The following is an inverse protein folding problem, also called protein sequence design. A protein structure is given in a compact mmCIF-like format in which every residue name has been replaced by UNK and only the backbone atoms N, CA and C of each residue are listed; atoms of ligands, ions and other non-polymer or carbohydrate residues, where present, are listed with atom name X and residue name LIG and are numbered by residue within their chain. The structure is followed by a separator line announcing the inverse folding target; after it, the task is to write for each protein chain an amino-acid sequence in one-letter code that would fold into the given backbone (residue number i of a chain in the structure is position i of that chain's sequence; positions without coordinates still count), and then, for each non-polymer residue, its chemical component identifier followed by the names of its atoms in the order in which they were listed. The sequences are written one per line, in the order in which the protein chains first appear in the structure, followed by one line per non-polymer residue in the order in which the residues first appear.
data_IF_444442614247
#
_entry.id   IF_444442614247
#
_cell.length_a   1.000
_cell.length_b   1.000
_cell.length_c   1.000
_cell.angle_alpha   90.00
_cell.angle_beta   90.00
_cell.angle_gamma   90.00
#
_symmetry.space_group_name_H-M   'P 1'
#
loop_
_entity.id
_entity.type
_entity.pdbx_description
1 polymer ?
#
# COMPACT_ATOMS: atom_id res chain seq x y z
N UNK A 1 -14.23 -71.23 -18.70
CA UNK A 1 -14.98 -70.36 -18.22
C UNK A 1 -14.12 -69.03 -17.31
N UNK A 2 -13.08 -68.68 -17.53
CA UNK A 2 -12.30 -67.42 -16.54
C UNK A 2 -13.25 -66.04 -16.24
N UNK A 3 -13.42 -65.82 -15.42
CA UNK A 3 -14.10 -64.61 -14.87
C UNK A 3 -12.77 -63.49 -14.24
N UNK A 4 -12.70 -62.37 -15.26
CA UNK A 4 -11.81 -61.50 -14.87
C UNK A 4 -12.39 -60.39 -13.81
N UNK A 5 -11.91 -60.16 -12.72
CA UNK A 5 -12.53 -58.96 -12.22
C UNK A 5 -11.71 -57.97 -12.47
N UNK A 6 -12.40 -56.75 -12.54
CA UNK A 6 -11.85 -55.56 -13.06
C UNK A 6 -11.90 -54.63 -11.56
N UNK A 7 -10.34 -54.24 -10.81
CA UNK A 7 -10.60 -53.78 -9.81
C UNK A 7 -10.47 -52.15 -10.49
N UNK A 8 -11.38 -51.61 -10.41
CA UNK A 8 -11.50 -50.04 -10.34
C UNK A 8 -10.88 -49.29 -9.56
N UNK A 9 -9.78 -49.14 -9.50
CA UNK A 9 -8.83 -47.93 -8.64
C UNK A 9 -9.47 -46.56 -8.58
N UNK A 10 -10.09 -45.87 -7.29
CA UNK A 10 -10.65 -45.06 -6.85
C UNK A 10 -9.09 -43.79 -6.59
N UNK A 11 -8.85 -43.15 -7.94
CA UNK A 11 -8.07 -41.69 -7.40
C UNK A 11 -8.49 -41.07 -6.66
N UNK A 12 -8.03 -40.67 -5.53
CA UNK A 12 -8.32 -39.50 -4.33
C UNK A 12 -7.59 -38.24 -5.08
N UNK A 13 -8.19 -37.40 -5.61
CA UNK A 13 -7.46 -36.19 -6.20
C UNK A 13 -7.49 -35.15 -4.79
N UNK A 14 -6.39 -35.23 -3.77
CA UNK A 14 -6.01 -34.20 -2.94
C UNK A 14 -6.35 -32.90 -3.55
N UNK A 15 -7.35 -32.01 -3.50
CA UNK A 15 -7.34 -30.70 -3.74
C UNK A 15 -6.37 -30.22 -2.12
N UNK A 16 -4.93 -29.46 -2.16
CA UNK A 16 -4.38 -28.71 -1.05
C UNK A 16 -4.98 -27.33 -1.70
N UNK A 17 -5.68 -27.00 -0.62
CA UNK A 17 -6.37 -25.56 -0.40
C UNK A 17 -4.92 -25.16 -0.58
N UNK A 18 -4.48 -24.28 -1.39
CA UNK A 18 -3.11 -23.32 -0.95
C UNK A 18 -4.46 -22.01 -0.25
N UNK A 19 -4.22 -21.58 1.22
CA UNK A 19 -4.23 -20.87 1.87
C UNK A 19 -3.31 -19.71 1.77
N UNK A 20 -3.59 -18.96 0.98
CA UNK A 20 -1.96 -18.24 0.41
C UNK A 20 -2.56 -16.69 1.98
N UNK A 21 -2.15 -17.18 3.09
CA UNK A 21 -2.33 -15.84 4.01
C UNK A 21 -1.13 -14.88 3.07
N UNK A 22 -2.15 -13.49 2.84
CA UNK A 22 -1.67 -12.54 2.75
C UNK A 22 -1.18 -11.47 3.97
N UNK A 23 0.39 -12.05 3.93
CA UNK A 23 1.61 -11.76 4.65
C UNK A 23 1.67 -10.24 4.26
N UNK A 24 1.27 -9.20 3.68
CA UNK A 24 0.98 -8.01 3.50
C UNK A 24 0.82 -6.91 4.71
N UNK A 25 -0.48 -8.52 4.94
CA UNK A 25 -1.78 -7.75 5.99
C UNK A 25 -1.02 -7.85 7.50
N UNK A 26 0.17 -8.33 7.57
CA UNK A 26 0.62 -8.34 8.97
C UNK A 26 2.20 -7.14 9.28
N UNK A 27 2.54 -6.35 8.09
CA UNK A 27 3.06 -5.26 8.47
C UNK A 27 2.23 -4.17 8.37
N UNK A 28 1.26 -3.99 7.72
CA UNK A 28 0.15 -2.62 7.83
C UNK A 28 -1.03 -3.58 9.18
N UNK A 29 -0.42 -3.28 9.80
CA UNK A 29 -1.58 -3.63 11.14
C UNK A 29 -3.01 -2.89 11.29
N UNK A 30 -4.16 -3.03 11.10
CA UNK A 30 -5.30 -2.42 11.05
C UNK A 30 -5.17 -1.68 12.41
N UNK A 31 -6.21 -0.82 12.64
CA UNK A 31 -5.65 -0.30 14.11
C UNK A 31 -4.47 0.70 14.50
N UNK A 32 -3.12 0.38 13.36
CA UNK A 32 -2.21 1.05 14.17
C UNK A 32 -1.95 2.09 13.80
N UNK A 33 -0.95 3.03 14.23
CA UNK A 33 -0.31 3.91 13.50
C UNK A 33 0.66 3.97 12.98
N UNK A 34 1.46 4.69 11.97
CA UNK A 34 2.38 4.10 11.19
C UNK A 34 3.39 5.45 10.37
N UNK A 35 4.62 5.53 10.22
CA UNK A 35 5.22 5.92 9.16
C UNK A 35 5.54 5.28 8.09
N UNK A 36 5.33 5.81 7.29
CA UNK A 36 6.09 5.35 5.20
C UNK A 36 6.97 6.18 5.11
N UNK A 37 8.46 5.41 4.80
CA UNK A 37 9.35 6.00 5.05
C UNK A 37 9.93 5.15 3.04
N UNK A 38 9.93 6.13 2.33
CA UNK A 38 10.65 5.81 0.99
C UNK A 38 12.07 5.32 0.68
N UNK A 39 11.83 4.41 0.14
CA UNK A 39 13.56 3.22 0.27
C UNK A 39 13.81 3.93 -1.04
N UNK A 40 13.55 4.87 -1.95
CA UNK A 40 14.09 5.65 -3.27
C UNK A 40 16.13 6.00 -2.76
N UNK A 41 16.30 5.50 -3.55
CA UNK A 41 17.49 5.48 -3.78
C UNK A 41 18.46 6.44 -4.23
N UNK A 42 18.23 7.57 -3.90
CA UNK A 42 18.12 8.86 -4.42
C UNK A 42 18.54 9.15 -2.61
N UNK A 43 19.45 10.17 -1.69
CA UNK A 43 19.32 11.04 -0.83
C UNK A 43 18.22 12.41 -0.69
N UNK A 44 17.52 12.25 0.44
CA UNK A 44 16.81 13.15 0.52
C UNK A 44 15.40 13.02 1.45
N UNK A 45 14.48 13.39 0.75
CA UNK A 45 12.66 13.49 1.43
C UNK A 45 12.47 12.45 1.62
N UNK A 46 11.87 11.36 2.59
CA UNK A 46 11.46 10.05 2.92
C UNK A 46 10.06 10.54 3.73
N UNK A 47 9.55 10.49 3.97
CA UNK A 47 8.59 10.30 4.95
C UNK A 47 7.22 10.77 4.18
N UNK A 48 6.15 10.31 4.33
CA UNK A 48 5.22 10.51 3.44
C UNK A 48 4.24 10.98 3.97
N UNK A 49 4.15 12.39 3.77
CA UNK A 49 3.41 13.70 4.21
C UNK A 49 2.10 13.97 3.59
N UNK A 50 0.67 14.36 4.55
CA UNK A 50 -0.31 14.43 3.69
C UNK A 50 -0.54 16.14 4.44
N UNK A 51 -0.59 16.59 3.65
CA UNK A 51 -0.94 17.99 3.91
C UNK A 51 -2.60 18.07 3.69
N UNK A 52 -2.92 17.82 5.25
CA UNK A 52 -4.56 18.16 5.42
C UNK A 52 -5.17 19.25 5.21
N UNK A 53 -4.88 20.77 4.98
CA UNK A 53 -5.07 21.99 4.86
C UNK A 53 -5.33 22.28 3.71
N UNK A 54 -4.79 21.43 2.62
CA UNK A 54 -4.71 21.56 0.72
C UNK A 54 -5.12 20.74 0.29
N UNK A 55 -5.20 19.16 1.05
CA UNK A 55 -5.25 17.89 0.14
C UNK A 55 -3.53 17.13 -0.75
N UNK A 56 -3.07 17.73 -0.66
CA UNK A 56 -1.86 17.56 -1.00
C UNK A 56 -0.92 16.30 -0.54
N UNK A 57 -0.06 15.68 -1.11
CA UNK A 57 0.79 14.60 -0.72
C UNK A 57 2.02 14.63 -1.08
N UNK A 58 3.17 14.62 -0.60
CA UNK A 58 4.70 14.91 -0.57
C UNK A 58 5.34 13.85 0.43
N UNK A 59 6.26 14.43 0.23
CA UNK A 59 7.40 13.68 1.30
C UNK A 59 8.20 14.84 1.82
N UNK A 60 7.88 14.64 3.48
CA UNK A 60 8.97 15.17 4.56
C UNK A 60 10.32 14.86 4.55
N UNK A 61 11.31 15.74 4.80
CA UNK A 61 12.46 15.37 5.15
C UNK A 61 12.98 14.71 6.40
N UNK A 62 12.25 14.71 7.11
CA UNK A 62 12.11 14.69 8.96
C UNK A 62 10.57 14.69 9.54
N UNK A 63 11.07 14.25 10.63
CA UNK A 63 10.01 13.76 11.34
C UNK A 63 9.79 15.25 12.40
N UNK A 64 10.28 16.43 11.92
CA UNK A 64 9.91 17.89 12.78
C UNK A 64 8.38 18.03 13.13
N UNK A 65 7.93 18.85 14.11
CA UNK A 65 6.87 19.22 14.82
C UNK A 65 5.93 20.09 13.62
N UNK A 66 6.54 20.69 12.16
CA UNK A 66 6.20 21.08 11.29
C UNK A 66 5.54 20.24 10.04
N UNK A 67 5.90 18.87 10.47
CA UNK A 67 5.40 17.75 9.44
C UNK A 67 4.22 16.64 10.04
N UNK A 68 3.20 17.31 10.47
CA UNK A 68 2.39 16.32 11.16
C UNK A 68 1.40 15.71 10.54
N UNK A 69 1.22 15.47 9.50
CA UNK A 69 1.11 14.39 8.22
C UNK A 69 1.63 13.57 8.08
N UNK A 70 3.05 12.77 8.70
CA UNK A 70 3.64 12.26 8.55
C UNK A 70 2.90 10.62 9.11
N UNK A 71 2.34 11.16 9.95
CA UNK A 71 1.42 10.00 10.44
C UNK A 71 0.20 9.64 9.88
N UNK A 72 0.14 8.18 9.56
CA UNK A 72 -0.73 7.68 9.31
C UNK A 72 -1.45 6.32 10.55
N UNK A 73 -3.37 6.59 10.07
CA UNK A 73 -3.74 5.58 10.84
C UNK A 73 -4.16 4.32 9.81
N UNK A 74 -3.76 3.01 9.98
CA UNK A 74 -4.03 2.05 9.21
C UNK A 74 -5.23 1.45 9.31
N UNK A 75 -6.40 1.38 8.34
CA UNK A 75 -7.72 1.01 8.62
C UNK A 75 -8.07 -0.08 7.77
N UNK A 76 -8.51 -0.96 7.98
CA UNK A 76 -8.75 -2.44 7.25
C UNK A 76 -9.94 -2.21 6.46
N UNK A 77 -9.75 -2.58 4.61
CA UNK A 77 -10.73 -2.68 3.96
C UNK A 77 -10.70 -3.91 2.78
N UNK A 78 -10.68 -4.80 3.51
CA UNK A 78 -10.51 -5.88 3.44
C UNK A 78 -9.38 -7.07 3.09
N UNK A 79 -9.09 -8.56 2.89
CA UNK A 79 -8.36 -9.67 3.06
C UNK A 79 -6.94 -8.56 2.21
N UNK A 80 -6.39 -8.36 2.85
CA UNK A 80 -4.38 -7.48 2.27
C UNK A 80 -4.72 -5.78 1.71
N UNK A 81 -6.02 -5.73 2.07
CA UNK A 81 -6.29 -4.09 1.21
C UNK A 81 -6.54 -3.75 2.60
N UNK A 82 -5.93 -1.86 2.88
CA UNK A 82 -5.76 -1.03 3.36
C UNK A 82 -6.57 0.36 3.08
N UNK A 83 -6.71 1.03 3.64
CA UNK A 83 -7.31 2.32 3.32
C UNK A 83 -5.88 3.25 4.51
N UNK A 84 -5.51 3.94 4.04
CA UNK A 84 -4.48 4.77 5.09
C UNK A 84 -5.00 6.15 5.12
N UNK A 85 -5.47 6.61 6.36
CA UNK A 85 -5.95 7.70 7.45
C UNK A 85 -4.99 9.23 7.52
N UNK A 86 -4.59 9.97 7.33
CA UNK A 86 -3.35 10.66 7.83
C UNK A 86 -3.84 11.87 8.96
N UNK A 87 -2.81 11.54 9.96
CA UNK A 87 -3.59 11.80 11.12
C UNK A 87 -2.95 13.43 11.05
N UNK A 88 -3.04 14.23 10.28
CA UNK A 88 -1.98 15.09 10.33
C UNK A 88 -3.34 15.88 10.87
N UNK A 89 -2.78 17.74 11.77
CA UNK A 89 -3.64 18.86 13.19
C UNK A 89 -4.12 19.38 12.31
N UNK A 90 -4.41 19.65 10.99
CA UNK A 90 -5.35 20.67 10.53
C UNK A 90 -6.57 19.87 10.01
N UNK A 91 -7.60 20.54 10.02
CA UNK A 91 -8.91 19.46 9.36
C UNK A 91 -8.95 19.79 7.92
N UNK A 92 -9.37 18.84 7.35
CA UNK A 92 -9.47 18.86 5.45
C UNK A 92 -9.43 17.39 5.91
N UNK A 93 -9.48 16.93 4.12
CA UNK A 93 -9.42 15.57 3.71
C UNK A 93 -7.76 15.19 3.91
N UNK A 94 -8.42 13.54 4.22
CA UNK A 94 -7.52 12.94 4.60
C UNK A 94 -7.05 11.44 4.53
N UNK A 95 -7.86 11.12 3.79
CA UNK A 95 -7.35 9.52 3.01
C UNK A 95 -6.48 9.52 1.96
N UNK A 96 -5.53 8.83 2.00
CA UNK A 96 -4.62 8.83 0.52
C UNK A 96 -5.58 8.08 -0.12
N UNK A 97 -5.50 8.89 -1.74
CA UNK A 97 -6.05 8.68 -2.76
C UNK A 97 -5.17 8.67 -3.91
N UNK A 98 -4.65 7.95 -4.31
CA UNK A 98 -4.25 7.30 -5.84
C UNK A 98 -5.15 7.43 -7.26
N UNK A 99 -5.01 8.59 -8.04
CA UNK A 99 -5.68 8.75 -9.08
C UNK A 99 -4.78 7.83 -9.89
N UNK A 100 -5.50 7.32 -10.40
CA UNK A 100 -4.92 5.93 -11.45
C UNK A 100 -4.78 6.61 -13.45
N UNK A 101 -6.03 7.39 -12.99
CA UNK A 101 -6.18 8.05 -14.27
C UNK A 101 -4.68 8.93 -15.02
N UNK A 102 -3.99 9.83 -13.78
CA UNK A 102 -3.43 10.48 -14.18
C UNK A 102 -1.96 10.85 -13.64
N UNK A 103 -2.10 9.50 -12.88
CA UNK A 103 -0.44 8.93 -11.52
C UNK A 103 -0.28 10.21 -10.68
N UNK A 104 -1.36 10.43 -10.43
CA UNK A 104 -1.03 11.42 -8.95
C UNK A 104 -1.72 11.21 -8.17
N UNK A 105 -1.34 11.44 -6.64
CA UNK A 105 -1.87 11.00 -5.44
C UNK A 105 -2.23 12.63 -4.43
N UNK A 106 -2.99 12.40 -3.77
CA UNK A 106 -3.79 13.41 -3.02
C UNK A 106 -4.17 12.87 -1.88
N UNK A 107 -5.17 13.64 -1.17
CA UNK A 107 -6.10 13.42 0.35
C UNK A 107 -7.42 13.03 -0.23
N UNK A 108 -8.11 12.38 0.08
CA UNK A 108 -9.94 12.54 -0.41
C UNK A 108 -10.45 12.96 1.04
N UNK A 109 -11.35 13.30 0.85
CA UNK A 109 -12.28 13.26 2.19
C UNK A 109 -12.94 12.67 2.31
N UNK A 110 -13.51 11.59 2.07
CA UNK A 110 -13.78 10.19 2.61
C UNK A 110 -13.27 9.30 2.09
N UNK A 111 -14.06 7.92 1.77
CA UNK A 111 -13.80 6.61 0.93
C UNK A 111 -15.13 6.13 0.00
N UNK A 112 -15.85 7.36 -0.02
CA UNK A 112 -16.73 6.51 -0.78
C UNK A 112 -16.50 7.13 -2.30
N UNK A 113 -17.72 6.68 -3.21
CA UNK A 113 -17.34 7.59 -5.19
C UNK A 113 -17.20 9.42 -4.42
N UNK A 114 -16.40 9.55 -5.19
CA UNK A 114 -15.79 9.25 -6.46
C UNK A 114 -14.40 8.44 -6.13
N UNK A 115 -14.32 8.39 -5.21
CA UNK A 115 -12.49 8.36 -4.68
C UNK A 115 -12.53 6.98 -4.22
N UNK A 116 -12.08 6.02 -5.29
CA UNK A 116 -12.41 4.81 -5.46
C UNK A 116 -10.46 4.39 -5.15
N UNK A 117 -10.22 4.70 -5.63
CA UNK A 117 -8.00 5.17 -5.17
C UNK A 117 -7.73 5.04 -3.46
N UNK A 118 -8.67 5.15 -2.92
CA UNK A 118 -8.06 4.81 -1.24
C UNK A 118 -8.15 3.66 -1.05
N UNK A 119 -8.45 2.91 -1.48
CA UNK A 119 -7.96 1.82 -1.38
C UNK A 119 -6.79 1.31 -2.29
N UNK A 120 -5.70 0.68 -0.88
CA UNK A 120 -4.75 -0.24 -1.41
C UNK A 120 -4.22 -1.50 -0.99
N UNK A 121 -3.82 -2.23 -1.74
CA UNK A 121 -3.23 -3.67 -1.91
C UNK A 121 -1.75 -3.56 -1.18
N UNK A 122 -1.89 -4.12 -0.25
CA UNK A 122 -0.36 -4.41 0.83
C UNK A 122 0.19 -5.68 -0.08
N UNK A 123 1.42 -5.39 -0.63
CA UNK A 123 2.59 -6.46 -1.05
C UNK A 123 3.74 -6.43 -0.24
N UNK A 124 4.24 -7.25 0.53
CA UNK A 124 4.96 -7.60 1.30
C UNK A 124 6.75 -7.28 0.36
N UNK A 125 7.49 -7.29 0.53
CA UNK A 125 8.61 -7.21 -0.21
C UNK A 125 9.66 -7.92 0.63
N UNK A 126 10.73 -9.26 0.26
CA UNK A 126 11.28 -9.92 0.72
C UNK A 126 11.11 -11.03 1.91
N UNK A 127 11.13 -11.65 2.99
CA UNK A 127 11.02 -12.21 3.35
C UNK A 127 10.03 -11.63 4.42
N UNK A 128 9.30 -13.11 5.05
CA UNK A 128 7.94 -12.91 5.84
C UNK A 128 8.05 -12.26 7.13
N UNK A 129 9.32 -11.64 7.68
CA UNK A 129 9.03 -10.86 8.86
C UNK A 129 9.82 -9.02 8.38
N UNK A 130 9.76 -9.34 6.75
CA UNK A 130 10.38 -7.58 6.84
C UNK A 130 9.56 -7.07 6.98
N UNK A 131 9.58 -5.51 7.13
CA UNK A 131 8.59 -4.33 7.36
C UNK A 131 8.65 -3.42 6.05
N UNK A 132 8.84 -3.85 4.68
CA UNK A 132 8.95 -3.41 3.45
C UNK A 132 7.82 -3.92 2.52
N UNK A 133 7.56 -2.63 2.28
CA UNK A 133 5.80 -3.04 1.32
C UNK A 133 6.12 -2.44 -0.01
N UNK A 134 5.15 -2.60 -0.81
CA UNK A 134 4.94 -1.84 -2.27
C UNK A 134 2.95 -1.37 -1.89
N UNK A 135 2.95 -0.83 -1.83
CA UNK A 135 1.51 -0.42 -2.08
C UNK A 135 0.32 0.29 -3.19
N UNK A 136 -0.40 -1.18 -3.70
CA UNK A 136 -0.74 -1.08 -5.30
C UNK A 136 -2.18 -0.17 -4.75
N UNK A 137 -2.58 0.76 -5.41
CA UNK A 137 -3.96 1.48 -5.72
C UNK A 137 -4.43 0.38 -6.48
N UNK A 138 -5.82 0.77 -5.93
CA UNK A 138 -7.12 -0.41 -6.23
C UNK A 138 -7.99 0.56 -6.90
N UNK A 139 -7.49 1.96 -7.28
CA UNK A 139 -8.63 2.52 -8.15
C UNK A 139 -9.44 2.10 -9.21
N UNK A 140 -10.65 2.32 -9.90
CA UNK A 140 -11.06 1.74 -11.04
C UNK A 140 -10.71 1.97 -12.30
N UNK A 141 -9.80 3.23 -12.68
CA UNK A 141 -9.72 3.77 -13.34
C UNK A 141 -8.53 3.25 -14.12
N UNK A 142 -8.23 2.23 -15.17
CA UNK A 142 -7.14 1.88 -15.68
C UNK A 142 -5.85 2.99 -15.98
N UNK A 143 -4.28 2.67 -15.12
CA UNK A 143 -3.10 3.57 -15.24
C UNK A 143 -2.08 2.93 -14.26
N UNK A 144 -1.35 4.47 -14.17
CA UNK A 144 -0.52 3.62 -12.82
C UNK A 144 -1.18 3.49 -11.68
N UNK A 145 -0.26 2.78 -10.83
CA UNK A 145 -0.66 1.85 -9.59
C UNK A 145 0.08 1.79 -8.30
N UNK A 146 1.52 1.77 -8.51
CA UNK A 146 2.42 1.42 -7.60
C UNK A 146 2.72 3.22 -6.71
N UNK A 147 2.69 3.05 -5.36
CA UNK A 147 2.89 4.72 -4.88
C UNK A 147 3.95 4.56 -4.48
N UNK A 148 4.80 5.94 -5.34
CA UNK A 148 6.05 6.32 -5.94
C UNK A 148 6.87 7.47 -4.89
N UNK A 149 7.86 7.48 -4.07
CA UNK A 149 8.08 8.49 -3.42
C UNK A 149 9.41 8.87 -3.99
N UNK A 150 9.37 10.20 -4.95
CA UNK A 150 10.46 10.95 -5.59
C UNK A 150 11.36 11.22 -4.36
N UNK A 151 12.56 10.74 -3.84
CA UNK A 151 13.20 11.37 -2.81
C UNK A 151 14.14 12.62 -3.09
N UNK A 152 13.92 12.84 -4.05
CA UNK A 152 15.21 14.19 -5.05
C UNK A 152 14.51 15.07 -4.56
N UNK A 153 13.21 15.42 -5.15
CA UNK A 153 11.96 16.51 -4.99
C UNK A 153 11.37 16.74 -3.75
N UNK A 154 10.93 15.49 -2.85
CA UNK A 154 9.73 15.34 -2.30
C UNK A 154 8.93 15.09 -2.87
N UNK A 155 8.06 14.97 -3.86
CA UNK A 155 7.00 14.70 -4.61
C UNK A 155 6.58 13.43 -4.37
N UNK A 156 5.61 12.54 -5.11
CA UNK A 156 4.68 11.54 -4.78
C UNK A 156 3.79 11.39 -5.78
N UNK A 157 3.69 10.48 -6.69
CA UNK A 157 3.01 9.99 -7.27
C UNK A 157 2.88 8.53 -7.34
N UNK A 158 1.93 8.09 -8.80
CA UNK A 158 2.06 6.23 -8.76
C UNK A 158 2.95 6.30 -10.48
N UNK A 159 3.26 4.92 -9.76
CA UNK A 159 4.28 4.35 -10.91
C UNK A 159 3.77 2.94 -11.67
N UNK A 160 3.94 2.82 -13.06
CA UNK A 160 3.56 1.49 -13.13
C UNK A 160 3.95 0.44 -13.20
N UNK A 161 5.43 0.57 -12.54
CA UNK A 161 6.55 -0.73 -12.59
C UNK A 161 7.02 -0.39 -11.16
N UNK A 162 7.91 -1.50 -10.58
CA UNK A 162 8.70 -1.32 -9.69
C UNK A 162 10.47 -1.04 -10.01
N UNK A 163 10.35 -1.03 -11.27
CA UNK A 163 11.95 -0.44 -12.15
C UNK A 163 12.13 0.56 -12.08
N UNK A 164 13.91 0.89 -12.63
CA UNK A 164 14.08 2.37 -12.87
C UNK A 164 13.80 2.72 -13.91
N UNK A 165 12.89 4.05 -14.04
CA UNK A 165 13.56 5.04 -12.56
C UNK A 165 12.76 5.26 -11.43
N UNK A 166 11.75 4.22 -11.55
CA UNK A 166 10.71 4.23 -10.14
C UNK A 166 11.13 3.49 -8.88
N UNK A 167 12.59 4.56 -8.14
CA UNK A 167 13.09 3.39 -7.04
C UNK A 167 12.81 3.79 -5.73
N UNK A 168 11.66 4.80 -5.77
CA UNK A 168 10.62 4.77 -4.36
C UNK A 168 9.36 4.17 -4.00
N UNK A 169 9.22 3.06 -5.28
CA UNK A 169 7.71 2.55 -4.91
C UNK A 169 7.95 1.24 -3.91
N UNK A 170 9.22 1.27 -3.02
CA UNK A 170 9.39 0.65 -1.68
C UNK A 170 9.24 1.51 -0.26
N UNK A 171 8.29 0.50 0.26
CA UNK A 171 8.51 1.52 1.72
C UNK A 171 8.26 0.68 3.09
N UNK A 172 9.30 1.21 3.45
CA UNK A 172 9.18 1.06 5.12
C UNK A 172 8.30 0.95 5.65
N UNK A 173 8.07 0.61 6.63
CA UNK A 173 6.79 0.50 7.41
C UNK A 173 7.36 0.44 9.08
N UNK A 174 7.18 2.02 9.31
CA UNK A 174 7.88 2.09 10.96
C UNK A 174 6.54 1.97 12.01
N UNK A 175 6.23 1.25 12.88
CA UNK A 175 5.08 1.25 14.02
C UNK A 175 5.12 2.62 14.89
N UNK A 176 4.26 3.07 15.36
CA UNK A 176 4.92 4.41 16.03
C UNK A 176 3.68 4.54 17.26
N UNK A 177 3.44 3.04 17.50
CA UNK A 177 2.05 2.90 18.91
C UNK A 177 2.69 2.47 19.67
#
# INVERSE_FOLDING_TARGET
MKHRQFLQGLAVVSTALFCSTNLGAQVLKPGHNVLLRSLGNIPGWRYLDGRTADGTVGLAPNLSPNFTGTKWRVVRDGPGVVALKCLGNIQGPRWLDGRTADGTVGLAPNRDEPFTGTRWQVLQVGYSNSNIVILKCLGDIEGPRLLDGRTANGTVGLAPTTDRPFTGTRWEVVPID
#
